data_IF_086838090960
#
_entry.id   IF_086838090960
#
_cell.length_a   1.000
_cell.length_b   1.000
_cell.length_c   1.000
_cell.angle_alpha   90.00
_cell.angle_beta   90.00
_cell.angle_gamma   90.00
#
_symmetry.space_group_name_H-M   'P 1'
#
loop_
_entity.id
_entity.type
_entity.pdbx_description
1 polymer ?
#
# COMPACT_ATOMS: atom_id res chain seq x y z
N UNK A 1 21.02 -45.79 4.16
CA UNK A 1 20.43 -44.73 3.34
C UNK A 1 20.64 -44.32 2.00
N UNK A 2 19.61 -44.45 1.02
CA UNK A 2 19.89 -43.95 0.17
C UNK A 2 20.40 -42.52 -0.12
N UNK A 3 21.13 -42.03 -0.90
CA UNK A 3 21.68 -40.53 -0.62
C UNK A 3 20.73 -39.89 -1.95
N UNK A 4 19.52 -39.39 -1.34
CA UNK A 4 19.04 -38.22 -1.92
C UNK A 4 19.59 -36.97 -1.64
N UNK A 5 19.73 -36.55 -2.62
CA UNK A 5 20.36 -35.52 -3.02
C UNK A 5 20.01 -34.47 -3.14
N UNK A 6 18.37 -34.60 -3.82
CA UNK A 6 18.01 -33.34 -4.86
C UNK A 6 16.75 -33.98 -5.17
N UNK A 7 15.60 -32.56 -4.78
CA UNK A 7 14.35 -32.47 -4.33
C UNK A 7 13.62 -33.38 -5.40
N UNK A 8 13.99 -33.90 -6.84
CA UNK A 8 13.02 -34.82 -7.61
C UNK A 8 13.41 -36.14 -7.23
N UNK A 9 14.75 -36.26 -6.94
CA UNK A 9 14.63 -37.87 -6.43
C UNK A 9 14.35 -38.06 -4.86
N UNK A 10 13.98 -36.46 -3.98
CA UNK A 10 13.16 -37.08 -3.41
C UNK A 10 11.74 -37.31 -3.40
N UNK A 11 11.33 -36.55 -3.97
CA UNK A 11 9.96 -36.68 -4.23
C UNK A 11 9.59 -38.54 -5.50
N UNK A 12 10.62 -38.57 -5.95
CA UNK A 12 10.55 -40.11 -6.75
C UNK A 12 10.56 -41.13 -5.62
N UNK A 13 11.31 -41.29 -4.80
CA UNK A 13 11.12 -42.14 -3.67
C UNK A 13 10.30 -42.28 -3.06
N UNK A 14 9.63 -41.20 -2.35
CA UNK A 14 8.36 -40.59 -1.42
C UNK A 14 7.10 -41.81 -2.15
N UNK A 15 7.14 -41.21 -3.61
CA UNK A 15 5.78 -41.85 -4.32
C UNK A 15 6.20 -43.32 -4.73
N UNK A 16 7.56 -43.97 -5.18
CA UNK A 16 7.57 -45.36 -5.34
C UNK A 16 7.72 -45.68 -4.52
N UNK A 17 8.24 -45.73 -3.42
CA UNK A 17 8.71 -46.66 -2.27
C UNK A 17 7.89 -46.53 -0.71
N UNK A 18 8.15 -45.43 -0.52
CA UNK A 18 7.96 -44.92 0.96
C UNK A 18 6.30 -44.96 0.65
N UNK A 19 5.27 -44.63 0.08
CA UNK A 19 3.92 -44.84 0.12
C UNK A 19 3.37 -45.79 -0.58
N UNK A 20 4.02 -46.70 -1.19
CA UNK A 20 3.27 -48.06 -1.29
C UNK A 20 3.59 -48.99 0.02
N UNK A 21 4.83 -48.78 0.13
CA UNK A 21 5.46 -49.40 1.61
C UNK A 21 4.87 -49.49 2.72
N UNK A 22 4.55 -48.02 2.85
CA UNK A 22 3.34 -47.59 4.23
C UNK A 22 2.04 -47.99 3.59
N UNK A 23 1.80 -47.70 2.46
CA UNK A 23 0.12 -48.43 2.28
C UNK A 23 0.04 -50.21 2.35
N UNK A 24 0.92 -50.06 1.85
CA UNK A 24 1.14 -52.06 2.33
C UNK A 24 1.41 -52.59 3.36
N UNK A 25 2.03 -51.95 4.21
CA UNK A 25 2.19 -52.39 5.86
C UNK A 25 1.48 -51.75 6.84
N UNK A 26 0.68 -50.94 6.63
CA UNK A 26 -0.37 -50.07 7.51
C UNK A 26 -1.66 -49.89 6.90
N UNK A 27 -2.22 -51.11 6.21
CA UNK A 27 -3.25 -51.16 5.67
C UNK A 27 -4.37 -51.27 6.26
N UNK A 28 -4.49 -50.62 6.95
CA UNK A 28 -6.05 -50.52 8.14
C UNK A 28 -7.08 -50.73 6.95
N UNK A 29 -8.02 -51.41 7.28
CA UNK A 29 -9.44 -51.24 6.79
C UNK A 29 -9.95 -50.51 7.30
N UNK A 30 -10.17 -49.20 7.05
CA UNK A 30 -10.76 -48.34 7.82
C UNK A 30 -11.80 -47.48 6.66
N UNK A 31 -13.49 -47.05 7.18
CA UNK A 31 -13.97 -46.61 6.07
C UNK A 31 -13.41 -45.20 5.64
N UNK A 32 -13.78 -45.23 4.55
CA UNK A 32 -13.15 -43.50 4.40
C UNK A 32 -13.93 -42.64 4.75
N UNK A 33 -13.19 -41.45 5.88
CA UNK A 33 -13.23 -40.35 6.52
C UNK A 33 -13.31 -39.22 6.10
N UNK A 34 -13.08 -39.52 4.10
CA UNK A 34 -12.85 -38.35 3.41
C UNK A 34 -14.21 -37.62 3.37
N UNK A 35 -14.40 -36.48 3.98
CA UNK A 35 -15.24 -35.80 3.14
C UNK A 35 -15.17 -35.03 2.44
N UNK A 36 -16.38 -34.61 1.55
CA UNK A 36 -16.73 -33.52 0.27
C UNK A 36 -15.80 -32.38 0.59
N UNK A 37 -15.00 -31.66 -0.82
CA UNK A 37 -15.07 -30.24 -0.05
C UNK A 37 -16.94 -29.35 -0.20
N UNK A 38 -16.31 -28.37 0.89
CA UNK A 38 -17.42 -28.06 0.88
C UNK A 38 -18.08 -27.12 0.07
N UNK A 39 -19.43 -26.83 -0.34
CA UNK A 39 -19.50 -25.61 -1.22
C UNK A 39 -19.02 -23.98 -0.97
N UNK A 40 -18.64 -23.84 -1.73
CA UNK A 40 -17.82 -21.94 -1.91
C UNK A 40 -16.65 -22.26 -1.29
N UNK A 41 -16.10 -22.89 -1.46
CA UNK A 41 -14.51 -23.02 -1.32
C UNK A 41 -13.92 -23.05 -2.14
N UNK A 42 -13.06 -21.87 -2.78
CA UNK A 42 -12.15 -21.88 -4.00
C UNK A 42 -10.70 -22.77 -3.39
N UNK A 43 -10.40 -23.81 -3.72
CA UNK A 43 -9.34 -24.32 -3.29
C UNK A 43 -8.05 -23.83 -3.95
N UNK A 44 -8.09 -22.95 -5.58
CA UNK A 44 -7.26 -22.26 -6.06
C UNK A 44 -6.68 -21.04 -5.02
N UNK A 45 -7.66 -20.76 -4.62
CA UNK A 45 -7.77 -19.16 -3.88
C UNK A 45 -6.84 -19.62 -2.33
N UNK A 46 -7.20 -20.86 -1.92
CA UNK A 46 -6.63 -21.59 -0.52
C UNK A 46 -4.96 -21.97 -0.99
N UNK A 47 -4.87 -22.08 -1.92
CA UNK A 47 -3.28 -22.21 -1.88
C UNK A 47 -2.99 -22.03 -2.39
N UNK A 48 -3.39 -20.43 -2.65
CA UNK A 48 -2.19 -18.71 -3.34
C UNK A 48 -1.36 -18.85 -2.25
N UNK A 49 -0.51 -18.13 -2.96
CA UNK A 49 0.78 -17.13 -2.28
C UNK A 49 0.05 -15.73 -2.06
N UNK A 50 -0.36 -15.31 -0.81
CA UNK A 50 -1.08 -13.75 -0.22
C UNK A 50 -0.25 -12.66 0.00
N UNK A 51 -0.78 -11.86 -1.07
CA UNK A 51 0.70 -10.63 -0.77
C UNK A 51 0.08 -8.91 -0.27
N UNK A 52 0.22 -8.67 0.92
CA UNK A 52 -0.47 -7.47 1.24
C UNK A 52 0.09 -6.08 0.04
N UNK A 53 -0.40 -5.23 -0.72
CA UNK A 53 0.16 -4.47 -1.18
C UNK A 53 -0.81 -3.09 -1.35
N UNK A 54 -0.09 -1.83 -0.81
CA UNK A 54 -1.06 -0.84 -1.48
C UNK A 54 -0.85 -0.65 -2.64
N UNK A 55 -2.30 0.54 -3.20
CA UNK A 55 -2.68 0.86 -4.39
C UNK A 55 -2.08 2.36 -4.59
N UNK A 56 -1.42 2.71 -5.47
CA UNK A 56 -0.97 3.40 -6.00
C UNK A 56 -2.36 5.12 -5.95
N UNK A 57 -1.69 6.28 -6.04
CA UNK A 57 -2.79 7.32 -6.57
C UNK A 57 -3.70 6.99 -7.60
N UNK A 58 -2.69 6.52 -8.75
CA UNK A 58 -3.66 6.50 -10.35
C UNK A 58 -3.88 4.89 -10.09
N UNK A 59 -4.57 4.01 -8.82
CA UNK A 59 -5.02 3.01 -8.58
C UNK A 59 -4.17 1.84 -9.46
N UNK A 60 -2.46 2.26 -9.58
CA UNK A 60 -1.70 0.88 -10.30
C UNK A 60 -1.49 0.05 -8.63
N UNK A 61 -1.22 -0.91 -9.04
CA UNK A 61 -0.97 -2.16 -8.27
C UNK A 61 0.68 -2.77 -8.71
N UNK A 62 1.53 -2.51 -7.92
CA UNK A 62 3.31 -3.40 -8.47
C UNK A 62 3.01 -4.52 -7.94
N UNK A 63 2.43 -5.61 -8.50
CA UNK A 63 3.14 -7.20 -8.13
C UNK A 63 4.20 -7.50 -8.56
N UNK A 64 4.78 -8.44 -8.03
CA UNK A 64 6.08 -8.95 -8.49
C UNK A 64 6.76 -8.03 -9.16
N UNK A 65 6.94 -8.47 -11.20
CA UNK A 65 7.90 -7.84 -11.87
C UNK A 65 6.93 -6.48 -12.71
N UNK A 66 5.76 -7.30 -12.55
CA UNK A 66 4.68 -6.47 -13.77
C UNK A 66 3.44 -5.49 -12.88
N UNK A 67 2.99 -4.71 -13.42
CA UNK A 67 2.06 -3.20 -12.76
C UNK A 67 0.90 -3.16 -13.44
N UNK A 68 -0.20 -3.58 -12.41
CA UNK A 68 -1.28 -4.04 -12.93
C UNK A 68 -2.06 -2.26 -12.57
N UNK A 69 -3.57 -2.59 -13.37
CA UNK A 69 -3.78 -1.36 -13.07
C UNK A 69 -5.17 -2.28 -12.85
N UNK A 70 -5.75 -2.08 -11.65
CA UNK A 70 -7.32 -1.94 -10.96
C UNK A 70 -8.40 -1.17 -11.39
N UNK A 71 -9.20 -1.70 -11.88
CA UNK A 71 -10.62 -0.97 -11.91
C UNK A 71 -11.95 -1.17 -11.44
N UNK A 72 -12.57 -0.40 -11.19
CA UNK A 72 -13.97 -0.08 -10.12
C UNK A 72 -14.73 -0.66 -11.71
N UNK A 73 -15.77 -1.81 -11.73
CA UNK A 73 -16.67 -1.72 -12.60
C UNK A 73 -18.02 -0.75 -11.94
N UNK A 74 -17.97 -0.44 -11.00
CA UNK A 74 -18.98 0.90 -10.99
C UNK A 74 -18.57 2.27 -11.49
N UNK A 75 -19.55 2.44 -11.84
CA UNK A 75 -19.71 3.96 -12.50
C UNK A 75 -19.52 4.93 -11.45
N UNK A 76 -19.79 4.74 -10.41
CA UNK A 76 -19.67 5.67 -9.20
C UNK A 76 -17.95 5.72 -8.06
N UNK A 77 -17.51 5.93 -9.32
CA UNK A 77 -16.59 6.69 -8.09
C UNK A 77 -15.76 6.59 -7.19
N UNK A 78 -15.87 4.96 -6.71
CA UNK A 78 -14.70 4.09 -5.96
C UNK A 78 -13.35 4.26 -6.69
N UNK A 79 -12.38 4.71 -6.31
CA UNK A 79 -11.14 5.60 -6.45
C UNK A 79 -10.21 4.09 -5.44
N UNK A 80 -9.62 3.14 -5.90
CA UNK A 80 -8.71 2.29 -4.73
C UNK A 80 -7.25 2.65 -4.42
N UNK A 81 -7.55 4.45 -4.26
CA UNK A 81 -6.14 4.76 -4.75
C UNK A 81 -5.49 4.55 -3.27
N UNK A 82 -4.43 4.53 -2.89
CA UNK A 82 -3.78 4.16 -1.09
C UNK A 82 -4.50 3.59 -0.37
N UNK A 83 -5.33 2.22 -1.02
CA UNK A 83 -6.16 1.37 -0.03
C UNK A 83 -5.16 0.07 -0.43
N UNK A 84 -5.00 -0.91 0.63
CA UNK A 84 -4.50 -1.60 0.90
C UNK A 84 -5.41 -3.21 0.11
N UNK A 85 -4.49 -3.66 -0.63
CA UNK A 85 -5.27 -4.81 -1.39
C UNK A 85 -4.59 -6.26 -1.74
N UNK A 86 -5.12 -7.30 -1.06
CA UNK A 86 -4.74 -8.49 -1.01
C UNK A 86 -4.06 -8.82 -2.55
N UNK A 87 -3.09 -9.17 -3.17
CA UNK A 87 -2.46 -9.72 -4.26
C UNK A 87 -2.63 -11.53 -4.00
N UNK A 88 -3.30 -12.33 -4.54
CA UNK A 88 -3.31 -13.74 -4.55
C UNK A 88 -2.82 -14.36 -5.94
N UNK A 89 -1.29 -15.22 -6.07
CA UNK A 89 -0.83 -15.94 -6.93
C UNK A 89 -1.27 -17.24 -6.15
N UNK A 90 -1.67 -18.01 -7.40
CA UNK A 90 -1.67 -19.44 -7.99
C UNK A 90 -0.91 -19.80 -7.76
N UNK A 91 -0.66 -21.62 -7.75
CA UNK A 91 0.46 -22.10 -8.14
C UNK A 91 0.59 -22.37 -9.64
N UNK A 92 -0.52 -21.92 -10.74
CA UNK A 92 -0.32 -22.03 -11.77
C UNK A 92 0.46 -20.69 -12.43
N UNK A 93 0.52 -19.54 -11.17
CA UNK A 93 1.29 -18.00 -11.90
C UNK A 93 0.10 -17.12 -11.74
N UNK A 94 -1.18 -17.56 -12.13
CA UNK A 94 -2.58 -16.52 -12.48
C UNK A 94 -2.61 -15.92 -10.99
N UNK A 95 -2.76 -14.23 -11.70
CA UNK A 95 -3.46 -13.52 -10.85
C UNK A 95 -4.95 -12.79 -10.14
N UNK A 96 -4.82 -12.62 -8.52
CA UNK A 96 -6.30 -12.65 -8.67
C UNK A 96 -6.42 -11.40 -7.32
N UNK A 97 -6.93 -10.21 -7.21
CA UNK A 97 -6.86 -9.55 -6.61
C UNK A 97 -8.51 -9.24 -5.19
N UNK A 98 -7.70 -8.70 -4.82
CA UNK A 98 -9.28 -8.69 -3.45
C UNK A 98 -9.09 -7.37 -2.54
N UNK A 99 -9.86 -6.96 -2.57
CA UNK A 99 -9.75 -5.52 -1.14
C UNK A 99 -11.30 -5.92 -0.44
N UNK A 100 -10.66 -6.10 0.81
CA UNK A 100 -11.85 -6.54 1.35
C UNK A 100 -12.29 -7.64 1.78
N UNK A 101 -11.56 -9.35 0.97
CA UNK A 101 -12.28 -9.87 0.68
C UNK A 101 -13.75 -10.03 -0.52
N UNK A 102 -13.73 -8.92 -1.33
CA UNK A 102 -13.98 -9.07 -2.67
C UNK A 102 -13.22 -8.81 -3.80
N UNK A 103 -13.17 -9.75 -4.94
CA UNK A 103 -12.41 -9.88 -6.25
C UNK A 103 -12.78 -8.33 -7.02
N UNK A 104 -11.97 -7.85 -7.42
CA UNK A 104 -11.46 -6.84 -8.40
C UNK A 104 -10.90 -7.17 -9.62
N UNK A 105 -11.79 -6.32 -10.81
CA UNK A 105 -10.92 -6.56 -12.20
C UNK A 105 -9.45 -5.36 -11.98
N UNK A 106 -8.57 -6.31 -13.18
CA UNK A 106 -7.85 -5.57 -13.28
C UNK A 106 -7.00 -5.93 -15.01
N UNK A 107 -6.50 -5.06 -15.50
CA UNK A 107 -5.70 -5.05 -16.74
C UNK A 107 -3.88 -5.08 -16.42
N UNK A 108 -3.59 -5.94 -16.96
CA UNK A 108 -1.87 -5.93 -16.70
C UNK A 108 -1.53 -4.42 -17.67
N UNK A 109 -0.69 -3.65 -17.05
CA UNK A 109 0.25 -2.56 -18.04
C UNK A 109 1.19 -3.33 -19.13
N UNK A 110 1.34 -3.07 -19.97
CA UNK A 110 2.57 -3.42 -20.85
C UNK A 110 3.13 -2.39 -20.55
N UNK A 111 4.40 -1.66 -20.41
CA UNK A 111 5.49 -0.87 -20.29
C UNK A 111 5.86 -0.29 -21.71
N UNK A 112 6.02 -1.03 -22.19
CA UNK A 112 6.19 -0.80 -23.66
C UNK A 112 5.13 0.15 -24.48
N UNK A 113 3.78 -0.34 -24.34
CA UNK A 113 2.66 0.50 -24.90
C UNK A 113 2.58 1.83 -24.29
N UNK A 114 2.98 2.14 -23.04
CA UNK A 114 2.92 3.32 -21.50
C UNK A 114 3.95 4.23 -22.17
N UNK A 115 5.11 3.46 -22.75
CA UNK A 115 5.94 4.66 -23.54
C UNK A 115 5.65 4.99 -24.56
N UNK A 116 5.36 4.53 -25.86
CA UNK A 116 5.48 4.78 -26.63
C UNK A 116 3.91 6.15 -26.73
N UNK A 117 2.24 5.55 -25.67
CA UNK A 117 1.85 7.02 -25.30
C UNK A 117 2.25 8.10 -25.17
N UNK A 118 2.98 7.76 -24.23
CA UNK A 118 4.29 9.23 -23.29
C UNK A 118 4.56 9.65 -24.55
N UNK A 119 5.28 9.39 -25.33
CA UNK A 119 5.80 9.83 -26.66
C UNK A 119 4.55 10.38 -27.72
N UNK A 120 3.85 9.77 -28.35
CA UNK A 120 3.13 10.34 -28.75
C UNK A 120 2.09 11.58 -28.20
N UNK A 121 1.63 12.00 -26.68
CA UNK A 121 0.98 12.55 -26.03
C UNK A 121 2.38 13.86 -26.55
N UNK A 122 3.66 13.38 -26.03
CA UNK A 122 4.95 14.65 -25.89
C UNK A 122 5.02 15.42 -27.57
N UNK A 123 4.60 14.55 -28.08
CA UNK A 123 4.68 14.88 -29.99
C UNK A 123 4.03 15.37 -30.06
N UNK A 124 2.12 15.69 -29.86
CA UNK A 124 1.40 16.38 -30.02
C UNK A 124 1.81 17.40 -29.28
N UNK A 125 1.79 17.82 -27.97
CA UNK A 125 2.42 18.79 -27.41
C UNK A 125 3.47 19.73 -28.13
N UNK A 126 4.20 18.94 -28.98
CA UNK A 126 5.01 20.06 -29.70
C UNK A 126 4.40 20.77 -30.88
N UNK A 127 3.19 20.24 -31.54
CA UNK A 127 2.20 21.04 -32.49
C UNK A 127 1.25 21.90 -32.44
N UNK A 128 1.55 22.19 -31.21
CA UNK A 128 0.49 23.21 -30.37
C UNK A 128 1.03 24.18 -29.60
N UNK A 129 1.77 24.69 -29.45
CA UNK A 129 2.56 25.86 -29.10
C UNK A 129 3.57 26.25 -30.24
N UNK A 130 3.87 27.48 -30.38
CA UNK A 130 4.85 28.47 -30.63
C UNK A 130 4.78 29.16 -28.96
N UNK A 131 5.07 28.86 -28.31
CA UNK A 131 5.58 29.63 -26.88
C UNK A 131 5.81 30.73 -27.29
N UNK A 132 4.91 31.97 -27.12
CA UNK A 132 5.19 33.37 -26.96
C UNK A 132 6.33 33.49 -25.88
N UNK A 133 7.15 33.82 -25.69
CA UNK A 133 7.96 34.35 -24.70
C UNK A 133 7.77 35.06 -23.91
N UNK A 134 7.55 34.43 -22.47
CA UNK A 134 7.00 34.80 -21.53
C UNK A 134 7.53 36.33 -21.41
N UNK A 135 6.83 37.24 -20.78
CA UNK A 135 7.76 38.65 -20.76
C UNK A 135 8.34 38.10 -19.33
N UNK A 136 9.64 38.62 -19.04
CA UNK A 136 10.50 38.72 -17.79
C UNK A 136 9.87 39.31 -16.88
N UNK A 137 9.46 38.68 -15.78
CA UNK A 137 9.01 39.28 -14.59
C UNK A 137 9.99 40.44 -13.72
N UNK A 138 10.30 42.11 -14.12
CA UNK A 138 11.20 42.63 -13.32
C UNK A 138 10.27 43.08 -12.08
N UNK A 139 10.75 43.21 -11.02
CA UNK A 139 10.66 43.64 -9.72
C UNK A 139 10.71 44.89 -9.98
N UNK A 140 9.43 45.92 -9.28
CA UNK A 140 9.71 47.34 -9.20
C UNK A 140 10.78 47.63 -8.49
N UNK A 141 11.63 48.94 -9.26
CA UNK A 141 12.51 49.63 -8.56
C UNK A 141 13.25 49.51 -7.38
N UNK A 142 11.74 50.33 -6.89
CA UNK A 142 11.64 50.84 -5.31
C UNK A 142 11.36 49.43 -4.35
N UNK A 143 11.50 48.21 -4.09
CA UNK A 143 11.68 47.16 -3.64
C UNK A 143 12.30 46.88 -2.42
N UNK A 144 11.76 46.59 -1.41
CA UNK A 144 13.04 46.77 -0.02
C UNK A 144 13.81 45.79 -0.07
N UNK A 145 14.40 44.85 -0.92
CA UNK A 145 15.60 44.01 -1.27
C UNK A 145 15.89 44.67 -1.85
N UNK A 146 15.83 45.28 -3.21
CA UNK A 146 17.01 46.49 -3.50
C UNK A 146 17.63 47.88 -3.12
N UNK A 147 16.89 47.49 -1.92
CA UNK A 147 17.90 49.12 -1.14
C UNK A 147 19.08 48.29 -0.82
N UNK A 148 20.00 49.34 -0.92
CA UNK A 148 21.44 48.96 -0.45
C UNK A 148 21.41 48.72 1.32
N UNK A 149 21.49 48.19 2.18
CA UNK A 149 21.73 48.12 3.54
C UNK A 149 22.77 49.56 4.02
N UNK A 150 22.18 50.35 3.75
CA UNK A 150 22.97 51.77 5.05
C UNK A 150 23.33 51.11 6.05
N UNK A 151 24.37 50.75 6.34
CA UNK A 151 25.16 50.48 7.26
C UNK A 151 24.97 51.99 8.46
N UNK A 152 24.24 51.34 9.46
CA UNK A 152 24.05 52.35 10.21
C UNK A 152 24.87 51.99 11.16
N UNK A 153 26.00 52.77 11.83
CA UNK A 153 27.75 52.70 12.68
C UNK A 153 26.63 52.68 13.90
N UNK A 154 26.62 51.09 14.10
CA UNK A 154 26.32 50.58 15.42
C UNK A 154 27.31 51.14 15.84
N UNK A 155 27.41 51.91 17.10
CA UNK A 155 28.62 51.95 18.31
C UNK A 155 27.80 51.16 19.18
N UNK A 156 28.69 49.77 19.26
CA UNK A 156 28.88 49.21 20.32
C UNK A 156 29.44 49.79 21.77
N UNK A 157 28.37 49.50 22.48
CA UNK A 157 28.56 49.85 23.93
C UNK A 157 29.07 48.67 24.37
N UNK A 158 30.69 48.22 25.12
CA UNK A 158 31.47 46.87 25.72
C UNK A 158 31.02 47.62 27.10
N UNK A 159 29.95 46.46 27.29
CA UNK A 159 29.73 45.95 28.62
C UNK A 159 28.45 45.68 29.31
N UNK A 160 27.69 44.79 29.53
CA UNK A 160 27.48 44.41 30.42
C UNK A 160 26.35 42.74 30.11
N UNK A 161 27.13 42.50 31.61
CA UNK A 161 27.16 40.89 31.41
C UNK A 161 25.21 40.11 30.98
N UNK A 162 25.46 38.65 30.19
CA UNK A 162 24.60 37.99 30.22
C UNK A 162 23.72 38.04 31.47
N UNK A 163 22.24 37.77 31.69
CA UNK A 163 21.67 37.44 32.11
C UNK A 163 20.85 36.32 31.55
N UNK A 164 20.89 34.76 31.26
CA UNK A 164 20.18 33.70 30.78
C UNK A 164 19.24 34.17 31.54
N UNK A 165 17.86 34.29 31.18
CA UNK A 165 16.10 33.97 31.38
C UNK A 165 15.15 33.18 30.33
N UNK A 166 15.50 32.13 29.91
CA UNK A 166 14.35 31.26 29.41
C UNK A 166 12.99 31.73 29.77
N UNK A 167 12.47 32.37 29.14
CA UNK A 167 10.83 32.27 29.30
C UNK A 167 10.18 32.02 27.96
N UNK A 168 9.76 31.29 27.39
CA UNK A 168 8.43 30.69 27.15
C UNK A 168 7.18 31.16 27.33
N UNK A 169 6.80 31.95 26.30
CA UNK A 169 5.32 32.43 27.00
C UNK A 169 4.65 31.71 26.31
N UNK A 170 3.62 30.81 26.52
CA UNK A 170 2.31 29.82 26.46
C UNK A 170 1.51 31.20 26.45
N UNK A 171 0.47 31.92 25.46
CA UNK A 171 -0.68 32.32 25.44
C UNK A 171 -1.87 31.48 25.90
N UNK A 172 -2.05 30.90 26.36
CA UNK A 172 -4.05 29.98 26.67
C UNK A 172 -4.80 31.36 27.03
N UNK A 173 -5.39 31.19 25.72
CA UNK A 173 -6.99 32.44 26.42
C UNK A 173 -8.05 31.50 27.00
N UNK A 174 -8.09 31.55 28.45
CA UNK A 174 -9.00 30.89 28.94
C UNK A 174 -10.68 31.57 28.41
N UNK A 175 -11.63 30.96 28.41
CA UNK A 175 -13.28 31.02 28.72
C UNK A 175 -14.31 30.55 28.76
N UNK A 176 -14.07 29.92 29.79
CA UNK A 176 -15.42 29.52 30.61
C UNK A 176 -16.52 28.41 30.78
N UNK A 177 -16.21 27.44 31.66
CA UNK A 177 -17.50 26.65 31.76
C UNK A 177 -19.04 26.72 31.61
N UNK A 178 -19.47 25.37 30.67
CA UNK A 178 -21.16 25.18 31.61
C UNK A 178 -20.52 23.48 31.83
N UNK A 179 -21.02 22.99 33.03
CA UNK A 179 -21.17 21.42 33.74
C UNK A 179 -22.30 21.40 33.34
N UNK A 180 -22.87 20.12 32.76
CA UNK A 180 -24.01 19.31 32.95
C UNK A 180 -23.86 17.86 33.51
N UNK A 181 -23.80 17.05 34.51
CA UNK A 181 -23.91 16.09 34.75
C UNK A 181 -24.56 14.96 34.37
N UNK A 182 -24.32 13.71 34.04
CA UNK A 182 -25.70 12.65 33.81
C UNK A 182 -25.16 11.51 33.44
N UNK A 183 -25.00 11.11 34.83
CA UNK A 183 -24.72 9.25 35.00
C UNK A 183 -26.13 8.99 34.53
N UNK A 184 -26.02 7.52 33.61
CA UNK A 184 -26.43 6.43 34.70
C UNK A 184 -26.21 4.94 33.43
N UNK A 185 -25.07 4.05 33.62
CA UNK A 185 -25.01 3.18 33.93
C UNK A 185 -25.84 2.11 32.38
N UNK A 186 -24.97 1.00 32.09
CA UNK A 186 -25.00 -0.06 31.23
C UNK A 186 -24.50 -1.31 30.82
N UNK A 187 -23.97 -2.00 31.64
CA UNK A 187 -23.01 -3.35 31.61
C UNK A 187 -23.36 -3.93 29.68
N UNK A 188 -22.51 -4.50 29.29
CA UNK A 188 -22.75 -5.92 29.16
C UNK A 188 -21.67 -6.21 28.13
N UNK A 189 -20.48 -6.75 28.72
CA UNK A 189 -19.70 -8.16 28.09
C UNK A 189 -20.14 -9.07 27.87
N UNK A 190 -20.81 -10.01 26.83
CA UNK A 190 -19.84 -11.22 27.22
C UNK A 190 -18.49 -11.85 26.42
N UNK A 191 -17.77 -12.74 26.87
CA UNK A 191 -16.85 -13.53 26.89
C UNK A 191 -17.62 -15.01 26.06
N UNK A 192 -17.34 -15.83 25.02
CA UNK A 192 -17.37 -17.18 24.59
C UNK A 192 -16.78 -16.96 23.76
N UNK A 193 -15.73 -18.22 23.80
CA UNK A 193 -15.30 -19.78 24.10
C UNK A 193 -15.67 -20.44 22.94
N UNK A 194 -14.61 -21.02 22.16
CA UNK A 194 -15.03 -22.68 21.96
C UNK A 194 -15.77 -22.89 19.82
N UNK A 195 -15.31 -23.13 19.08
CA UNK A 195 -14.23 -24.17 18.84
C UNK A 195 -13.06 -24.07 18.22
#
# INVERSE_FOLDING_TARGET
>A
MREIKDYESANRFLQEEVLPWCNQRYILFVESTYRDIPRGIDLLLVFSIKHTRKARKDNTIKAMKEEYTSYSPSTAGSSYAGRWIEVCETLEGNLQLFLKGKAILYQVLDKQTHKQFKEEVLSMRSVLAEKKPKKKYVLPRDHPWRRSWKKRNATFQTGIKCDFRSSRNLSRSEGSMSVVVGLILGDSIPKVFFW
#
